data_IF_271256870742
#
_entry.id   IF_271256870742
#
_cell.length_a   1.000
_cell.length_b   1.000
_cell.length_c   1.000
_cell.angle_alpha   90.00
_cell.angle_beta   90.00
_cell.angle_gamma   90.00
#
_symmetry.space_group_name_H-M   'P 1'
#
loop_
_entity.id
_entity.type
_entity.pdbx_description
1 polymer ?
#
# COMPACT_ATOMS: atom_id res chain seq x y z
N UNK A 1 17.99 13.78 35.08
CA UNK A 1 17.73 12.86 34.14
C UNK A 1 16.80 12.84 33.16
N UNK A 2 17.23 13.26 32.02
CA UNK A 2 16.67 14.06 30.93
C UNK A 2 16.49 12.44 30.06
N UNK A 3 15.20 12.15 30.30
CA UNK A 3 14.93 10.44 28.97
C UNK A 3 14.49 11.95 27.97
N UNK A 4 15.15 11.61 26.85
CA UNK A 4 14.51 12.23 25.40
C UNK A 4 13.02 11.45 25.18
N UNK A 5 11.65 12.49 25.35
CA UNK A 5 10.69 12.31 24.90
C UNK A 5 10.59 11.72 23.74
N UNK A 6 10.68 10.63 22.98
CA UNK A 6 10.41 9.91 21.91
C UNK A 6 8.78 10.33 21.53
N UNK A 7 8.32 11.37 20.57
CA UNK A 7 7.27 11.01 19.99
C UNK A 7 7.01 10.33 18.80
N UNK A 8 5.93 9.39 19.01
CA UNK A 8 5.44 8.89 17.88
C UNK A 8 5.12 9.58 16.76
N UNK A 9 5.82 9.14 15.93
CA UNK A 9 5.22 9.14 14.58
C UNK A 9 3.92 8.84 14.13
N UNK A 10 2.78 9.76 13.50
CA UNK A 10 1.77 8.90 12.96
C UNK A 10 1.36 9.00 11.52
N UNK A 11 0.91 7.94 10.73
CA UNK A 11 0.79 8.22 9.22
C UNK A 11 -0.46 9.22 9.39
N UNK A 12 0.03 9.92 8.13
CA UNK A 12 -1.32 10.72 7.39
C UNK A 12 -1.39 10.40 6.12
N UNK A 13 -2.85 10.58 5.73
CA UNK A 13 -3.08 10.27 4.42
C UNK A 13 -4.27 11.25 3.81
N UNK A 14 -3.65 12.50 3.02
CA UNK A 14 -5.30 12.94 2.28
C UNK A 14 -6.08 12.14 1.22
N UNK A 15 -7.71 11.53 1.65
CA UNK A 15 -7.90 10.96 1.05
C UNK A 15 -9.87 11.36 0.89
N UNK A 16 -10.71 10.40 0.01
CA UNK A 16 -11.99 10.56 0.13
C UNK A 16 -12.23 9.07 1.03
N UNK A 17 -12.89 9.91 2.00
CA UNK A 17 -13.87 8.87 3.42
C UNK A 17 -14.54 8.22 2.84
N UNK A 18 -14.70 6.86 2.65
CA UNK A 18 -15.78 6.09 1.92
C UNK A 18 -17.39 6.18 2.92
N UNK A 19 -16.96 6.49 4.44
CA UNK A 19 -17.75 6.61 5.27
C UNK A 19 -18.88 8.05 4.70
N UNK A 20 -18.48 9.19 4.50
CA UNK A 20 -18.91 10.75 4.61
C UNK A 20 -18.92 11.13 2.97
N UNK A 21 -18.17 10.51 2.49
CA UNK A 21 -17.66 10.91 0.76
C UNK A 21 -17.17 12.20 0.52
N UNK A 22 -17.01 13.04 1.67
CA UNK A 22 -15.92 13.78 1.70
C UNK A 22 -14.70 13.60 1.68
N UNK A 23 -13.27 14.88 0.97
CA UNK A 23 -11.51 14.60 1.06
C UNK A 23 -11.66 15.14 2.31
N UNK A 24 -11.08 14.10 2.93
CA UNK A 24 -10.53 14.44 4.71
C UNK A 24 -9.03 13.96 4.89
N UNK A 25 -8.67 14.62 6.07
CA UNK A 25 -7.04 14.02 6.88
C UNK A 25 -7.71 12.89 7.19
N UNK A 26 -7.01 11.52 6.60
CA UNK A 26 -7.20 10.02 7.44
C UNK A 26 -6.17 10.09 8.24
N UNK A 27 -5.73 10.09 9.33
CA UNK A 27 -4.58 9.16 10.30
C UNK A 27 -4.81 8.47 11.22
N UNK A 28 -3.85 7.34 11.10
CA UNK A 28 -3.44 5.86 11.20
C UNK A 28 -3.71 5.42 12.47
N UNK A 29 -4.77 5.05 13.33
CA UNK A 29 -4.58 4.88 15.17
C UNK A 29 -3.91 3.50 15.06
N UNK A 30 -4.02 2.84 14.45
CA UNK A 30 -3.23 1.28 14.18
C UNK A 30 -2.58 0.79 12.68
N UNK A 31 -1.90 0.25 12.91
CA UNK A 31 -1.55 -0.55 11.52
C UNK A 31 -2.82 -0.79 10.35
N UNK A 32 -3.19 -0.66 9.36
CA UNK A 32 -4.28 -0.38 8.12
C UNK A 32 -5.48 0.02 8.44
N UNK A 33 -5.44 0.69 9.99
CA UNK A 33 -6.60 1.65 10.33
C UNK A 33 -6.31 2.77 10.58
N UNK A 34 -7.40 3.71 9.80
CA UNK A 34 -7.61 4.79 10.19
C UNK A 34 -8.72 5.64 10.45
N UNK A 35 -8.38 7.13 11.19
CA UNK A 35 -9.39 7.72 11.50
C UNK A 35 -9.74 8.96 10.72
N UNK A 36 -10.96 9.12 9.99
CA UNK A 36 -11.48 10.71 9.49
C UNK A 36 -11.56 11.39 10.34
N UNK A 37 -10.84 12.75 9.78
CA UNK A 37 -10.49 14.23 10.53
C UNK A 37 -12.40 14.86 10.63
N UNK A 38 -12.80 14.25 9.81
CA UNK A 38 -14.31 14.94 9.21
C UNK A 38 -15.40 14.16 10.11
N UNK A 39 -15.87 13.25 9.87
CA UNK A 39 -16.46 12.63 10.19
C UNK A 39 -16.50 11.13 11.61
N UNK A 40 -15.42 11.28 11.71
CA UNK A 40 -14.91 10.39 12.84
C UNK A 40 -14.64 8.92 12.87
N UNK A 41 -15.35 8.44 11.32
CA UNK A 41 -15.20 6.70 11.45
C UNK A 41 -13.93 6.36 10.92
N UNK A 42 -13.94 5.20 11.86
CA UNK A 42 -12.64 4.14 11.69
C UNK A 42 -12.92 3.76 10.30
N UNK A 43 -11.22 3.38 9.41
CA UNK A 43 -11.30 2.99 7.92
C UNK A 43 -10.62 2.02 8.06
N UNK A 44 -10.80 1.16 7.82
CA UNK A 44 -9.52 0.08 7.22
C UNK A 44 -9.34 0.48 5.51
N UNK A 45 -7.79 0.53 5.45
CA UNK A 45 -6.86 0.62 4.44
C UNK A 45 -6.77 -0.64 3.92
N UNK A 46 -7.19 -1.22 2.65
CA UNK A 46 -6.84 -2.39 2.12
C UNK A 46 -5.96 -1.79 1.34
N UNK A 47 -4.29 -1.91 0.89
CA UNK A 47 -3.57 -1.83 0.19
C UNK A 47 -3.56 -3.16 -1.06
N UNK A 48 -4.14 -2.48 -1.91
CA UNK A 48 -4.43 -4.50 -2.98
C UNK A 48 -2.94 -4.34 -3.62
N UNK A 49 -1.54 -4.72 -3.75
CA UNK A 49 -0.64 -4.49 -4.37
C UNK A 49 -0.65 -5.96 -5.22
N UNK A 50 -1.20 -5.10 -6.67
CA UNK A 50 -1.09 -5.88 -7.45
C UNK A 50 -0.65 -6.33 -8.17
N UNK A 51 0.23 -7.70 -8.19
CA UNK A 51 1.27 -8.37 -9.37
C UNK A 51 -0.04 -8.99 -10.22
N UNK A 52 0.56 -8.59 -11.41
CA UNK A 52 -0.03 -8.87 -12.83
C UNK A 52 1.05 -10.24 -13.17
N UNK A 53 0.53 -11.14 -13.92
CA UNK A 53 1.34 -12.46 -14.45
C UNK A 53 0.28 -12.26 -15.42
N UNK A 54 1.21 -12.05 -16.79
CA UNK A 54 0.23 -12.46 -18.08
C UNK A 54 1.00 -13.38 -19.04
N UNK A 55 0.39 -13.90 -19.52
CA UNK A 55 0.39 -15.18 -20.44
C UNK A 55 2.05 -15.00 -21.11
N UNK A 56 2.67 -15.92 -21.58
CA UNK A 56 3.90 -15.95 -22.31
C UNK A 56 3.98 -16.03 -23.59
N UNK A 57 3.98 -15.23 -24.36
CA UNK A 57 4.20 -15.17 -25.94
C UNK A 57 4.93 -16.42 -26.17
N UNK A 58 5.04 -17.11 -27.58
CA UNK A 58 5.85 -17.82 -27.77
C UNK A 58 6.97 -17.58 -28.10
N UNK A 59 7.32 -15.86 -28.47
CA UNK A 59 8.64 -15.58 -28.58
C UNK A 59 9.58 -15.35 -27.14
N UNK A 60 8.66 -14.62 -26.39
CA UNK A 60 9.09 -15.21 -24.41
C UNK A 60 9.44 -16.46 -24.60
N UNK A 61 8.74 -17.51 -24.61
CA UNK A 61 9.36 -18.89 -24.03
C UNK A 61 10.75 -19.10 -25.12
N UNK A 62 10.71 -18.67 -26.29
CA UNK A 62 11.92 -19.21 -26.99
C UNK A 62 13.11 -18.31 -26.57
N UNK A 63 13.10 -17.11 -26.20
CA UNK A 63 14.14 -16.75 -25.28
C UNK A 63 14.52 -16.74 -24.06
N UNK A 64 13.48 -17.07 -23.50
CA UNK A 64 13.95 -17.92 -22.52
C UNK A 64 14.50 -19.45 -22.23
N UNK A 65 13.91 -20.59 -23.70
CA UNK A 65 14.73 -21.04 -24.13
C UNK A 65 16.15 -21.29 -24.45
N UNK A 66 16.45 -20.16 -24.86
CA UNK A 66 17.64 -19.80 -25.31
C UNK A 66 18.95 -19.25 -23.89
N UNK A 67 18.11 -18.29 -23.29
CA UNK A 67 18.82 -17.69 -21.88
C UNK A 67 19.22 -19.34 -20.88
N UNK A 68 18.16 -20.38 -21.20
CA UNK A 68 18.42 -21.40 -20.56
C UNK A 68 19.60 -22.10 -20.78
N UNK A 69 19.99 -22.45 -22.53
CA UNK A 69 21.18 -22.89 -22.64
C UNK A 69 22.16 -22.52 -22.69
N UNK A 70 22.12 -20.31 -22.30
CA UNK A 70 23.25 -19.92 -22.48
C UNK A 70 24.15 -19.46 -21.15
N UNK A 71 23.96 -19.95 -19.90
CA UNK A 71 24.05 -20.24 -19.07
C UNK A 71 24.65 -21.78 -18.46
N UNK A 72 24.88 -22.88 -18.98
CA UNK A 72 25.46 -23.81 -18.98
C UNK A 72 26.72 -23.85 -19.36
#
# INVERSE_FOLDING_TARGET
>A
MNKDLKIPQIKTVIGRCPECKETALLFSIVSDFYKCSQCESEIQQYINGSIRYIEMTDDAKEILKQMRQNNG
#
